data_IF_835094186001
#
_entry.id   IF_835094186001
#
_cell.length_a   1.000
_cell.length_b   1.000
_cell.length_c   1.000
_cell.angle_alpha   90.00
_cell.angle_beta   90.00
_cell.angle_gamma   90.00
#
_symmetry.space_group_name_H-M   'P 1'
#
loop_
_entity.id
_entity.type
_entity.pdbx_description
1 polymer ?
#
# COMPACT_ATOMS: atom_id res chain seq x y z
N UNK A 1 -15.11 -75.51 35.78
CA UNK A 1 -14.57 -74.14 34.89
C UNK A 1 -15.10 -73.32 34.12
N UNK A 2 -15.26 -72.10 34.68
CA UNK A 2 -16.56 -71.21 33.79
C UNK A 2 -15.59 -69.83 33.66
N UNK A 3 -14.97 -69.77 32.16
CA UNK A 3 -14.10 -68.90 31.52
C UNK A 3 -15.26 -67.69 31.73
N UNK A 4 -14.81 -66.46 31.92
CA UNK A 4 -15.42 -65.38 31.97
C UNK A 4 -14.94 -64.63 30.76
N UNK A 5 -15.63 -63.88 29.93
CA UNK A 5 -14.89 -63.02 29.06
C UNK A 5 -15.31 -62.12 28.82
N UNK A 6 -14.69 -60.98 28.93
CA UNK A 6 -14.51 -59.61 29.10
C UNK A 6 -14.74 -58.74 28.04
N UNK A 7 -15.63 -57.96 28.21
CA UNK A 7 -16.12 -57.54 26.62
C UNK A 7 -15.33 -56.05 26.13
N UNK A 8 -14.92 -56.54 24.87
CA UNK A 8 -14.08 -55.89 24.08
C UNK A 8 -15.28 -54.76 23.20
N UNK A 9 -15.29 -53.71 23.97
CA UNK A 9 -16.58 -52.31 23.19
C UNK A 9 -16.13 -51.01 24.14
N UNK A 10 -15.23 -51.04 24.82
CA UNK A 10 -15.15 -49.95 25.58
C UNK A 10 -13.67 -48.75 24.59
N UNK A 11 -12.81 -49.09 24.89
CA UNK A 11 -11.88 -48.55 23.82
C UNK A 11 -11.83 -47.67 22.45
N UNK A 12 -12.56 -48.37 21.59
CA UNK A 12 -13.00 -47.75 20.48
C UNK A 12 -13.91 -46.34 20.63
N UNK A 13 -14.40 -46.27 21.59
CA UNK A 13 -15.36 -44.85 21.77
C UNK A 13 -14.47 -43.96 22.66
N UNK A 14 -13.34 -44.11 23.39
CA UNK A 14 -12.49 -43.90 23.79
C UNK A 14 -11.09 -42.55 22.80
N UNK A 15 -10.65 -43.70 21.93
CA UNK A 15 -9.92 -43.16 20.46
C UNK A 15 -11.00 -41.91 19.78
N UNK A 16 -12.26 -42.37 19.91
CA UNK A 16 -12.91 -41.27 18.82
C UNK A 16 -13.18 -39.85 19.54
N UNK A 17 -13.28 -40.11 20.69
CA UNK A 17 -13.67 -38.93 21.32
C UNK A 17 -12.53 -38.15 21.45
N UNK A 18 -11.29 -38.34 21.75
CA UNK A 18 -9.83 -37.70 21.29
C UNK A 18 -9.53 -37.18 19.97
N UNK A 19 -10.27 -37.87 19.09
CA UNK A 19 -10.19 -37.50 18.26
C UNK A 19 -11.01 -36.14 17.86
N UNK A 20 -11.73 -36.37 18.10
CA UNK A 20 -12.89 -35.23 18.07
C UNK A 20 -12.64 -33.97 18.63
N UNK A 21 -11.76 -34.24 20.22
CA UNK A 21 -11.50 -32.81 20.62
C UNK A 21 -9.95 -32.63 20.39
N UNK A 22 -9.33 -33.26 19.38
CA UNK A 22 -7.93 -32.83 18.35
C UNK A 22 -8.58 -32.04 17.31
N UNK A 23 -9.40 -32.56 16.76
CA UNK A 23 -10.03 -31.72 15.30
C UNK A 23 -10.79 -30.46 15.62
N UNK A 24 -11.37 -30.92 16.80
CA UNK A 24 -12.38 -29.55 17.44
C UNK A 24 -11.18 -28.12 17.50
N UNK A 25 -9.62 -28.75 18.33
CA UNK A 25 -8.47 -27.38 18.45
C UNK A 25 -7.88 -27.60 17.64
N UNK A 26 -8.09 -28.05 16.39
CA UNK A 26 -7.54 -27.80 14.83
C UNK A 26 -8.25 -26.54 14.12
N UNK A 27 -9.31 -27.18 14.47
CA UNK A 27 -10.27 -26.18 13.95
C UNK A 27 -10.74 -24.82 14.24
N UNK A 28 -10.07 -24.92 15.52
CA UNK A 28 -10.53 -23.54 16.33
C UNK A 28 -9.20 -22.43 16.10
N UNK A 29 -8.34 -23.47 16.07
CA UNK A 29 -6.45 -22.61 15.93
C UNK A 29 -6.88 -22.01 14.27
N UNK A 30 -7.69 -22.49 13.43
CA UNK A 30 -7.64 -22.75 12.02
C UNK A 30 -8.23 -21.29 11.67
N UNK A 31 -9.76 -21.20 12.72
CA UNK A 31 -10.73 -19.86 12.50
C UNK A 31 -9.67 -18.76 13.25
N UNK A 32 -9.23 -18.79 14.02
CA UNK A 32 -8.36 -17.78 15.27
C UNK A 32 -7.52 -17.27 13.90
N UNK A 33 -6.53 -18.11 13.40
CA UNK A 33 -5.57 -17.97 12.56
C UNK A 33 -6.39 -17.18 11.14
N UNK A 34 -7.47 -17.36 10.49
CA UNK A 34 -8.10 -17.12 9.37
C UNK A 34 -8.68 -16.10 9.48
N UNK A 35 -9.10 -15.72 11.07
CA UNK A 35 -9.88 -13.54 11.81
C UNK A 35 -8.88 -13.12 11.47
N UNK A 36 -8.10 -13.98 12.27
CA UNK A 36 -6.44 -12.88 12.48
C UNK A 36 -6.22 -12.21 11.36
N UNK A 37 -5.86 -13.30 10.37
CA UNK A 37 -5.54 -12.66 9.19
C UNK A 37 -6.44 -11.46 7.88
N UNK A 38 -7.69 -12.31 8.03
CA UNK A 38 -8.57 -11.16 7.63
C UNK A 38 -8.73 -9.79 8.62
N UNK A 39 -8.43 -9.90 9.90
CA UNK A 39 -8.32 -8.42 10.37
C UNK A 39 -7.54 -7.65 10.16
N UNK A 40 -6.28 -8.03 9.65
CA UNK A 40 -5.06 -6.96 9.41
C UNK A 40 -5.34 -6.52 8.15
N UNK A 41 -6.36 -6.30 7.32
CA UNK A 41 -6.34 -5.03 6.73
C UNK A 41 -7.17 -4.01 7.56
N UNK A 42 -6.39 -3.42 8.30
CA UNK A 42 -6.79 -2.07 8.31
C UNK A 42 -6.72 -1.07 7.38
N UNK A 43 -7.55 -0.46 6.61
CA UNK A 43 -7.45 0.79 6.33
C UNK A 43 -6.35 1.98 7.08
N UNK A 44 -5.30 1.90 6.86
CA UNK A 44 -4.53 3.00 6.97
C UNK A 44 -4.60 3.98 6.00
N UNK A 45 -5.03 4.82 6.42
CA UNK A 45 -4.99 6.44 5.34
C UNK A 45 -3.45 5.67 6.28
N UNK A 46 -2.14 5.39 5.14
CA UNK A 46 -1.09 5.99 5.70
C UNK A 46 -0.63 7.63 5.73
N UNK A 47 -0.34 7.61 7.14
CA UNK A 47 0.47 9.28 7.13
C UNK A 47 1.68 9.10 6.03
N UNK A 48 1.88 10.88 5.75
CA UNK A 48 2.13 11.23 5.00
C UNK A 48 4.08 11.61 5.26
N UNK A 49 5.02 11.03 5.18
CA UNK A 49 5.80 10.59 5.15
C UNK A 49 7.04 12.10 4.76
N UNK A 50 7.02 12.81 5.21
CA UNK A 50 7.52 14.00 4.36
C UNK A 50 8.78 13.99 4.28
N UNK A 51 9.49 13.41 4.71
CA UNK A 51 11.17 12.86 4.68
C UNK A 51 11.24 12.25 3.50
N UNK A 52 10.30 11.85 2.57
CA UNK A 52 10.37 11.31 0.85
C UNK A 52 10.46 12.31 0.00
N UNK A 53 11.25 12.09 -0.57
CA UNK A 53 11.59 12.88 -2.07
C UNK A 53 10.20 13.14 -2.69
N UNK A 54 9.85 14.36 -3.13
CA UNK A 54 8.56 14.47 -4.33
C UNK A 54 9.13 15.02 -5.55
N UNK A 55 8.24 14.81 -6.83
CA UNK A 55 8.57 14.95 -8.28
C UNK A 55 7.78 15.81 -8.15
N UNK A 56 7.77 16.81 -8.62
CA UNK A 56 6.81 17.51 -9.25
C UNK A 56 6.82 17.68 -11.13
N UNK A 57 5.81 17.82 -11.08
CA UNK A 57 5.00 17.88 -12.44
C UNK A 57 4.35 19.29 -12.48
N UNK A 58 4.54 20.10 -13.77
CA UNK A 58 4.08 21.27 -14.00
C UNK A 58 3.00 21.33 -14.94
N UNK A 59 3.47 20.15 -16.08
CA UNK A 59 2.36 20.66 -17.42
C UNK A 59 2.23 21.66 -18.35
N UNK A 60 3.93 21.85 -18.20
CA UNK A 60 3.84 23.22 -19.26
C UNK A 60 3.53 24.80 -18.25
N UNK A 61 2.95 24.56 -17.10
CA UNK A 61 2.68 25.51 -16.26
C UNK A 61 4.08 26.26 -14.97
N UNK A 62 4.85 26.44 -15.99
CA UNK A 62 6.35 26.95 -15.11
C UNK A 62 6.24 28.14 -14.54
N UNK A 63 4.91 29.25 -14.35
CA UNK A 63 4.94 30.03 -14.14
C UNK A 63 4.23 29.87 -12.65
N UNK A 64 3.62 28.73 -12.44
CA UNK A 64 3.06 28.18 -11.15
C UNK A 64 4.01 27.10 -10.16
N UNK A 65 5.41 27.70 -10.80
CA UNK A 65 6.59 26.75 -10.28
C UNK A 65 6.80 27.28 -8.62
N UNK A 66 6.82 28.53 -8.35
CA UNK A 66 7.00 28.74 -6.65
C UNK A 66 5.82 29.04 -5.68
N UNK A 67 4.48 28.80 -6.58
CA UNK A 67 3.42 28.46 -5.67
C UNK A 67 3.42 27.43 -5.50
N UNK A 68 3.30 26.21 -6.24
CA UNK A 68 3.05 24.84 -6.41
C UNK A 68 4.34 24.11 -4.81
N UNK A 69 5.97 25.09 -4.89
CA UNK A 69 6.88 24.55 -3.59
C UNK A 69 6.47 25.20 -2.60
N UNK A 70 5.49 26.43 -2.43
CA UNK A 70 5.37 27.06 -1.34
C UNK A 70 4.12 25.97 -0.77
N UNK A 71 2.89 26.15 -1.53
CA UNK A 71 2.06 24.85 -1.37
C UNK A 71 2.81 23.91 -0.50
N UNK A 72 3.26 22.70 -1.21
CA UNK A 72 4.31 21.46 -0.53
C UNK A 72 4.73 21.84 0.66
N UNK A 73 5.64 23.13 0.80
CA UNK A 73 6.48 23.22 2.04
C UNK A 73 5.42 23.85 3.00
N UNK A 74 4.19 24.38 3.00
CA UNK A 74 3.07 24.30 4.21
C UNK A 74 2.59 23.32 4.82
N UNK A 75 2.25 22.05 3.09
CA UNK A 75 1.71 20.90 3.60
C UNK A 75 2.75 20.23 4.58
N UNK A 76 4.18 20.32 4.22
CA UNK A 76 5.34 19.95 5.88
C UNK A 76 6.32 19.20 4.88
N UNK A 77 6.67 19.05 3.74
CA UNK A 77 7.67 18.96 2.93
C UNK A 77 8.97 19.78 2.73
N UNK A 78 9.76 19.27 3.17
CA UNK A 78 11.29 20.28 3.04
C UNK A 78 11.16 20.62 1.60
N UNK A 79 12.10 21.69 1.16
CA UNK A 79 12.23 22.60 -0.17
C UNK A 79 13.37 21.55 -1.22
N UNK A 80 14.41 20.77 -0.11
CA UNK A 80 14.85 20.38 -0.77
C UNK A 80 14.94 19.10 -1.34
N UNK A 81 14.02 17.98 -0.32
CA UNK A 81 13.03 17.27 -0.83
C UNK A 81 12.16 17.15 -2.38
N UNK A 82 11.94 18.55 -2.84
CA UNK A 82 11.03 18.11 -4.03
C UNK A 82 11.53 19.05 -5.17
N UNK A 83 12.04 18.03 -6.41
CA UNK A 83 12.75 17.91 -7.63
C UNK A 83 11.73 18.31 -8.56
N UNK A 84 12.46 19.13 -9.43
CA UNK A 84 11.49 18.92 -10.97
C UNK A 84 11.57 17.44 -11.34
N UNK A 85 10.40 16.83 -11.94
CA UNK A 85 10.63 15.74 -12.67
C UNK A 85 11.20 15.58 -14.00
N UNK A 86 12.05 14.91 -14.27
CA UNK A 86 12.41 14.55 -15.69
C UNK A 86 12.38 13.51 -16.38
N UNK A 87 12.04 13.23 -17.46
CA UNK A 87 11.92 12.13 -18.39
C UNK A 87 13.15 10.55 -18.17
N UNK A 88 14.02 11.37 -17.62
CA UNK A 88 15.13 10.53 -17.21
C UNK A 88 15.45 9.78 -15.70
N UNK A 89 14.92 10.16 -14.59
CA UNK A 89 15.40 10.04 -13.71
C UNK A 89 13.83 9.63 -12.91
N UNK A 90 13.32 8.51 -12.64
CA UNK A 90 12.23 8.20 -11.73
C UNK A 90 12.47 8.13 -10.19
N UNK A 91 11.73 8.22 -9.27
CA UNK A 91 11.93 8.11 -7.87
C UNK A 91 11.54 6.57 -7.70
N UNK A 92 11.99 6.43 -6.17
CA UNK A 92 11.89 4.80 -5.43
C UNK A 92 10.30 4.54 -5.03
N UNK A 93 10.27 3.26 -4.83
CA UNK A 93 8.55 3.20 -4.44
C UNK A 93 8.84 3.64 -2.72
N UNK A 94 7.80 4.35 -2.58
CA UNK A 94 7.48 4.99 -1.35
C UNK A 94 7.51 6.68 -1.48
N UNK A 95 8.52 7.11 -2.72
CA UNK A 95 8.59 8.94 -2.63
C UNK A 95 6.91 9.41 -3.12
N UNK A 96 6.78 10.29 -3.44
CA UNK A 96 6.14 11.26 -4.02
C UNK A 96 5.85 11.99 -5.57
N UNK A 97 4.80 11.84 -6.07
CA UNK A 97 4.93 12.47 -7.41
C UNK A 97 3.71 13.86 -6.96
N UNK A 98 4.39 14.77 -7.04
CA UNK A 98 3.12 16.16 -6.34
C UNK A 98 2.78 16.74 -8.47
N UNK A 99 1.85 16.11 -8.66
CA UNK A 99 1.22 16.98 -9.95
C UNK A 99 -0.05 18.16 -10.00
N UNK A 100 0.53 19.03 -10.69
CA UNK A 100 -0.29 19.96 -11.15
C UNK A 100 -1.48 19.47 -11.93
N UNK A 101 -3.17 19.66 -11.47
CA UNK A 101 -3.95 18.78 -11.85
C UNK A 101 -5.93 19.72 -12.46
N UNK A 102 -6.16 19.30 -13.31
CA UNK A 102 -6.98 19.92 -14.34
C UNK A 102 -6.26 20.77 -15.61
N UNK A 103 -5.40 20.21 -16.54
CA UNK A 103 -4.79 21.27 -17.41
C UNK A 103 -6.15 21.81 -18.42
N UNK A 104 -6.01 22.60 -19.07
CA UNK A 104 -5.28 23.68 -18.87
C UNK A 104 -4.83 24.71 -17.75
N UNK A 105 -5.68 24.90 -17.05
CA UNK A 105 -6.07 25.71 -15.58
C UNK A 105 -6.22 24.82 -14.59
N UNK A 106 -5.26 24.33 -13.83
CA UNK A 106 -4.58 23.65 -12.67
C UNK A 106 -5.56 24.52 -11.64
N UNK A 107 -5.96 23.53 -11.13
CA UNK A 107 -6.69 24.60 -9.37
C UNK A 107 -6.56 23.84 -8.22
N UNK A 108 -5.55 21.93 -8.34
CA UNK A 108 -5.31 21.83 -7.38
C UNK A 108 -3.74 21.03 -7.60
N UNK A 109 -2.96 20.79 -6.93
CA UNK A 109 -1.92 19.68 -6.59
C UNK A 109 -2.82 18.28 -6.16
N UNK A 110 -2.40 17.30 -7.12
CA UNK A 110 -2.49 15.60 -6.84
C UNK A 110 -1.19 15.48 -6.02
N UNK A 111 -1.17 14.22 -4.79
CA UNK A 111 -0.38 13.75 -4.29
C UNK A 111 -0.18 12.17 -4.48
N UNK A 112 0.63 11.94 -5.30
CA UNK A 112 0.39 10.56 -5.54
C UNK A 112 1.48 9.49 -4.91
N UNK A 113 1.70 8.52 -4.54
CA UNK A 113 2.29 7.68 -3.75
C UNK A 113 2.73 6.68 -5.35
N UNK A 114 5.00 6.30 -5.08
CA UNK A 114 4.88 5.31 -5.94
C UNK A 114 4.81 4.20 -5.55
N UNK A 115 3.77 3.53 -6.08
CA UNK A 115 3.97 2.55 -5.27
C UNK A 115 4.63 0.80 -5.86
N UNK A 116 5.22 1.18 -7.39
CA UNK A 116 5.65 0.03 -8.15
C UNK A 116 7.08 1.23 -9.52
N UNK A 117 8.13 0.71 -9.42
CA UNK A 117 8.96 1.31 -10.37
C UNK A 117 9.35 -0.20 -11.61
N UNK A 118 8.73 -0.23 -12.37
CA UNK A 118 9.20 -1.04 -13.87
C UNK A 118 10.38 -0.95 -14.56
N UNK A 119 11.00 -1.53 -14.98
CA UNK A 119 12.34 -0.98 -15.49
C UNK A 119 11.50 -0.94 -17.30
N UNK A 120 11.35 0.21 -17.59
CA UNK A 120 10.90 0.49 -19.31
C UNK A 120 11.62 0.81 -19.82
N UNK A 121 11.39 0.33 -21.47
CA UNK A 121 12.58 1.31 -22.36
C UNK A 121 11.99 3.22 -22.08
N UNK A 122 12.87 4.27 -22.18
CA UNK A 122 12.22 5.13 -22.25
C UNK A 122 11.27 5.39 -23.49
N UNK A 123 9.63 5.46 -23.58
CA UNK A 123 8.95 5.95 -24.68
C UNK A 123 9.53 7.75 -25.02
N UNK A 124 9.66 8.36 -25.91
CA UNK A 124 9.23 9.81 -27.01
C UNK A 124 8.50 10.62 -25.87
N UNK A 125 7.27 10.63 -25.41
CA UNK A 125 6.57 11.41 -24.29
C UNK A 125 6.47 11.00 -22.89
N UNK A 126 6.42 9.99 -22.51
CA UNK A 126 6.33 9.38 -21.30
C UNK A 126 7.71 9.54 -20.16
N UNK A 127 8.54 9.29 -20.91
CA UNK A 127 10.07 8.93 -20.78
C UNK A 127 9.69 7.97 -19.45
N UNK A 128 10.84 7.65 -18.46
CA UNK A 128 10.68 5.76 -17.50
C UNK A 128 9.57 6.36 -16.49
N UNK A 129 9.14 7.37 -16.48
CA UNK A 129 7.61 7.34 -15.83
C UNK A 129 6.27 6.76 -16.04
N UNK A 130 6.73 6.15 -17.52
CA UNK A 130 5.46 4.89 -17.87
C UNK A 130 5.29 3.61 -16.99
N UNK A 131 6.93 3.35 -16.66
CA UNK A 131 7.03 1.92 -16.02
C UNK A 131 6.68 2.43 -14.41
N UNK A 132 6.18 3.42 -13.90
CA UNK A 132 5.93 3.77 -12.42
C UNK A 132 4.43 3.79 -12.22
N UNK A 133 4.06 2.91 -11.63
CA UNK A 133 2.50 2.89 -10.76
C UNK A 133 2.36 3.36 -9.72
N UNK A 134 0.98 4.52 -9.35
CA UNK A 134 1.22 5.41 -8.45
C UNK A 134 -0.45 5.29 -7.44
N UNK A 135 -0.65 5.74 -6.43
CA UNK A 135 -2.11 6.01 -5.76
C UNK A 135 -1.88 7.09 -5.74
N UNK A 136 -3.51 7.87 -5.27
CA UNK A 136 -3.92 8.98 -5.17
C UNK A 136 -4.03 9.03 -3.47
N UNK A 137 -3.15 9.68 -2.85
CA UNK A 137 -2.98 9.81 -1.40
C UNK A 137 -3.68 11.04 -0.92
N UNK A 138 -3.32 12.06 -1.66
CA UNK A 138 -4.22 13.49 -0.91
C UNK A 138 -3.99 14.75 -2.02
N UNK A 139 -4.69 15.86 -2.11
CA UNK A 139 -5.35 16.82 -2.94
C UNK A 139 -4.56 18.40 -1.89
N UNK A 140 -3.73 18.79 -2.26
CA UNK A 140 -3.92 20.17 -2.40
C UNK A 140 -4.62 21.52 -3.25
N UNK A 141 -5.27 22.17 -3.04
CA UNK A 141 -6.13 23.37 -3.75
C UNK A 141 -4.98 24.49 -3.45
N UNK A 142 -5.37 24.86 -4.93
CA UNK A 142 -4.42 26.03 -5.21
C UNK A 142 -5.24 27.20 -5.32
N UNK A 143 -5.23 28.02 -4.03
CA UNK A 143 -5.89 29.00 -3.84
C UNK A 143 -5.39 30.77 -4.50
#
# INVERSE_FOLDING_TARGET
MTLKIKPVRTERNRTKRERLKMWGKIVAVAIIVFLGIASRQSNASEEIDVEKDVYLFLHGRTDLREKVINSLVTYGFSREKITMATSEKVGNVGDYMAMLWKPPEPDHIKIQKITQVEKTEPEKIKGLWRGVAREDIDTILLE
#
